data_IF_338396690679
#
_entry.id   IF_338396690679
#
_cell.length_a   1.000
_cell.length_b   1.000
_cell.length_c   1.000
_cell.angle_alpha   90.00
_cell.angle_beta   90.00
_cell.angle_gamma   90.00
#
_symmetry.space_group_name_H-M   'P 1'
#
loop_
_entity.id
_entity.type
_entity.pdbx_description
1 polymer ?
#
# COMPACT_ATOMS: atom_id res chain seq x y z
N UNK A 1 4.14 -56.76 -34.96
CA UNK A 1 5.49 -55.22 -34.77
C UNK A 1 4.69 -54.18 -35.18
N UNK A 2 4.86 -53.26 -34.63
CA UNK A 2 4.10 -51.59 -35.11
C UNK A 2 2.36 -51.68 -34.48
N UNK A 3 2.26 -50.83 -33.44
CA UNK A 3 1.17 -50.41 -32.93
C UNK A 3 1.66 -49.25 -31.79
N UNK A 4 2.69 -49.73 -31.43
CA UNK A 4 3.43 -48.25 -30.13
C UNK A 4 3.34 -47.16 -30.50
N UNK A 5 4.20 -47.00 -31.99
CA UNK A 5 5.03 -46.17 -32.42
C UNK A 5 4.24 -44.61 -32.59
N UNK A 6 2.63 -44.67 -33.45
CA UNK A 6 1.77 -43.95 -33.72
C UNK A 6 1.39 -43.06 -32.58
N UNK A 7 0.76 -43.46 -30.97
CA UNK A 7 -0.15 -43.58 -30.00
C UNK A 7 1.03 -42.88 -29.44
N UNK A 8 2.13 -43.36 -29.11
CA UNK A 8 3.83 -42.10 -28.48
C UNK A 8 3.45 -40.79 -29.03
N UNK A 9 3.58 -40.77 -30.70
CA UNK A 9 3.79 -39.38 -30.96
C UNK A 9 2.48 -38.53 -31.05
N UNK A 10 0.68 -39.45 -31.12
CA UNK A 10 -0.32 -38.38 -30.86
C UNK A 10 -0.11 -38.05 -29.24
N UNK A 11 0.04 -38.99 -27.88
CA UNK A 11 0.37 -38.58 -27.02
C UNK A 11 1.38 -37.11 -26.84
N UNK A 12 2.55 -37.21 -27.51
CA UNK A 12 3.90 -35.95 -27.68
C UNK A 12 2.91 -34.58 -28.49
N UNK A 13 2.29 -34.81 -29.26
CA UNK A 13 1.42 -33.77 -29.87
C UNK A 13 0.45 -33.09 -29.03
N UNK A 14 -0.46 -33.94 -28.46
CA UNK A 14 -0.97 -33.45 -27.34
C UNK A 14 -0.96 -32.84 -26.26
N UNK A 15 0.25 -32.86 -25.95
CA UNK A 15 1.17 -32.52 -24.46
C UNK A 15 1.73 -31.73 -25.19
N UNK A 16 2.63 -31.45 -26.41
CA UNK A 16 3.08 -30.27 -26.79
C UNK A 16 2.04 -28.99 -26.90
N UNK A 17 0.57 -29.38 -27.70
CA UNK A 17 -0.55 -28.60 -27.98
C UNK A 17 -0.80 -28.19 -26.55
N UNK A 18 -1.23 -28.77 -25.49
CA UNK A 18 -1.81 -28.65 -24.09
C UNK A 18 -0.73 -27.49 -23.69
N UNK A 19 1.18 -28.02 -23.60
CA UNK A 19 2.14 -26.90 -23.04
C UNK A 19 2.07 -25.17 -23.75
N UNK A 20 1.73 -25.66 -25.00
CA UNK A 20 1.78 -24.40 -25.62
C UNK A 20 0.45 -23.71 -25.27
N UNK A 21 -0.54 -24.21 -25.27
CA UNK A 21 -1.83 -23.28 -24.76
C UNK A 21 -2.11 -23.34 -23.17
N UNK A 22 -1.47 -23.98 -22.24
CA UNK A 22 -0.68 -23.77 -20.43
C UNK A 22 0.43 -22.56 -20.58
N UNK A 23 1.52 -22.26 -21.25
CA UNK A 23 2.30 -21.29 -22.12
C UNK A 23 1.38 -19.81 -22.63
N UNK A 24 0.74 -20.11 -23.22
CA UNK A 24 -0.46 -18.50 -24.05
C UNK A 24 -1.28 -18.06 -22.78
N UNK A 25 -1.00 -18.99 -21.60
CA UNK A 25 -1.57 -17.82 -20.47
C UNK A 25 -0.96 -17.97 -19.27
N UNK A 26 0.53 -17.45 -19.57
CA UNK A 26 1.57 -16.13 -19.09
C UNK A 26 0.92 -14.75 -19.60
N UNK A 27 -0.29 -14.88 -19.18
CA UNK A 27 -1.01 -13.34 -20.03
C UNK A 27 -0.64 -12.27 -18.87
N UNK A 28 0.88 -11.64 -19.48
CA UNK A 28 0.84 -10.08 -19.58
C UNK A 28 -0.50 -9.27 -20.20
N UNK A 29 -1.45 -8.83 -19.57
CA UNK A 29 -3.00 -8.57 -20.23
C UNK A 29 -3.80 -9.04 -19.33
N UNK A 30 -4.24 -9.91 -18.08
CA UNK A 30 -5.43 -10.26 -17.44
C UNK A 30 -5.47 -8.73 -16.24
N UNK A 31 -5.25 -7.83 -16.45
CA UNK A 31 -6.15 -6.85 -15.40
C UNK A 31 -7.68 -7.03 -16.20
N UNK A 32 -8.54 -7.23 -15.89
CA UNK A 32 -9.74 -7.06 -16.65
C UNK A 32 -9.62 -5.61 -18.06
N UNK A 33 -10.34 -6.56 -18.89
CA UNK A 33 -10.17 -4.79 -19.91
C UNK A 33 -11.40 -4.25 -19.98
N UNK A 34 -12.22 -4.25 -18.52
CA UNK A 34 -13.79 -3.86 -18.22
C UNK A 34 -12.91 -2.55 -17.17
N UNK A 35 -13.55 -1.46 -17.33
CA UNK A 35 -13.16 -0.09 -16.68
C UNK A 35 -14.51 0.87 -16.02
N UNK A 36 -14.61 1.22 -15.16
CA UNK A 36 -15.41 2.42 -14.98
C UNK A 36 -14.87 3.60 -15.41
N UNK A 37 -15.10 4.59 -15.85
CA UNK A 37 -15.35 6.09 -15.84
C UNK A 37 -16.06 6.67 -14.79
N UNK A 38 -14.88 7.66 -14.22
CA UNK A 38 -15.31 8.99 -13.34
C UNK A 38 -15.35 9.54 -13.83
N UNK A 39 -15.94 10.61 -13.87
CA UNK A 39 -16.12 12.05 -14.54
C UNK A 39 -15.60 12.95 -13.76
N UNK A 40 -15.34 13.34 -12.84
CA UNK A 40 -14.99 13.98 -11.30
C UNK A 40 -13.72 13.17 -10.51
N UNK A 41 -13.19 12.86 -11.27
CA UNK A 41 -12.07 12.10 -10.21
C UNK A 41 -12.15 10.97 -9.49
N UNK A 42 -11.93 10.46 -8.55
CA UNK A 42 -12.26 9.35 -7.59
C UNK A 42 -11.34 9.84 -6.20
N UNK A 43 -12.58 9.37 -5.19
CA UNK A 43 -12.50 9.80 -3.92
C UNK A 43 -11.66 7.80 -3.39
N UNK A 44 -10.34 8.02 -2.73
CA UNK A 44 -10.31 6.73 -2.20
C UNK A 44 -9.78 7.07 -0.58
N UNK A 45 -10.81 6.20 0.16
CA UNK A 45 -11.27 5.84 1.89
C UNK A 45 -11.43 4.57 1.84
N UNK A 46 -11.91 4.27 3.22
CA UNK A 46 -12.13 3.26 3.56
C UNK A 46 -13.17 1.78 2.36
N UNK A 47 -12.82 1.13 2.81
CA UNK A 47 -13.54 -0.19 1.95
C UNK A 47 -15.04 -0.51 2.15
N UNK A 48 -15.81 -0.44 1.58
CA UNK A 48 -17.38 -0.31 1.93
C UNK A 48 -17.95 -1.43 2.82
N UNK A 49 -17.17 -2.45 2.81
CA UNK A 49 -17.36 -3.61 3.66
C UNK A 49 -17.21 -3.36 5.14
N UNK A 50 -15.96 -2.60 5.27
CA UNK A 50 -15.93 -2.28 6.29
C UNK A 50 -16.28 -1.14 7.53
N UNK A 51 -17.14 -0.10 6.47
CA UNK A 51 -17.65 1.06 7.26
C UNK A 51 -18.34 1.06 8.59
N UNK A 52 -19.60 -0.14 8.38
CA UNK A 52 -20.43 -0.40 9.20
C UNK A 52 -19.61 -1.35 10.81
N UNK A 53 -18.46 -1.34 10.41
CA UNK A 53 -17.98 -2.10 11.26
C UNK A 53 -16.75 -1.11 11.85
N UNK A 54 -16.45 0.29 11.38
CA UNK A 54 -15.94 1.27 12.11
C UNK A 54 -16.52 1.36 13.10
N UNK A 55 -15.59 1.47 13.98
CA UNK A 55 -15.69 2.26 15.41
C UNK A 55 -16.12 3.92 15.85
N UNK A 56 -15.20 4.46 14.77
CA UNK A 56 -15.80 6.08 14.61
C UNK A 56 -16.03 5.95 13.00
N UNK A 57 -17.44 6.34 12.98
CA UNK A 57 -17.92 6.66 11.20
C UNK A 57 -17.77 7.98 10.88
N UNK A 58 -17.52 9.04 11.74
CA UNK A 58 -17.80 10.65 12.00
C UNK A 58 -15.95 10.92 10.91
N UNK A 59 -15.19 10.27 11.30
CA UNK A 59 -13.85 10.40 11.09
C UNK A 59 -13.43 9.47 9.66
N UNK A 60 -14.03 8.70 9.13
CA UNK A 60 -12.87 8.15 7.83
C UNK A 60 -12.34 8.90 6.94
N UNK A 61 -11.20 8.47 6.54
CA UNK A 61 -10.65 9.13 5.87
C UNK A 61 -11.08 9.19 4.24
N UNK A 62 -10.88 10.36 3.40
CA UNK A 62 -11.17 10.18 2.17
C UNK A 62 -9.86 11.05 1.04
N UNK A 63 -9.62 10.74 0.45
CA UNK A 63 -8.56 11.66 -0.32
C UNK A 63 -9.10 11.56 -1.76
N UNK A 64 -9.11 12.48 -2.72
CA UNK A 64 -9.95 12.78 -3.91
C UNK A 64 -8.64 12.62 -5.37
N UNK A 65 -8.72 12.06 -6.13
CA UNK A 65 -7.44 11.67 -7.27
C UNK A 65 -8.27 12.83 -8.31
N UNK A 66 -8.10 13.47 -8.49
CA UNK A 66 -8.36 14.83 -9.44
C UNK A 66 -7.90 14.46 -11.20
N UNK A 67 -8.92 13.75 -11.89
CA UNK A 67 -9.07 13.78 -12.94
C UNK A 67 -10.12 13.48 -13.91
N UNK A 68 -10.86 14.52 -14.55
CA UNK A 68 -12.42 13.98 -15.57
C UNK A 68 -11.96 13.11 -16.30
N UNK A 69 -13.07 12.22 -16.19
CA UNK A 69 -12.88 11.05 -16.93
C UNK A 69 -11.94 9.50 -16.83
N UNK A 70 -11.66 9.81 -15.60
CA UNK A 70 -11.10 8.73 -15.16
C UNK A 70 -11.20 7.47 -15.13
N UNK A 71 -10.42 6.74 -16.37
CA UNK A 71 -10.78 5.19 -16.08
C UNK A 71 -10.28 4.00 -15.00
N UNK A 72 -10.84 3.69 -14.27
CA UNK A 72 -10.07 2.76 -13.21
C UNK A 72 -10.67 1.35 -13.48
N UNK A 73 -10.12 0.22 -12.65
CA UNK A 73 -10.47 -1.43 -13.26
C UNK A 73 -12.03 -1.47 -12.39
N UNK A 74 -12.44 -2.22 -12.98
CA UNK A 74 -14.03 -2.63 -12.26
C UNK A 74 -13.74 -3.38 -10.91
N UNK A 75 -12.50 -3.80 -10.66
CA UNK A 75 -11.98 -4.64 -9.63
C UNK A 75 -11.55 -3.59 -8.49
N UNK A 76 -11.01 -1.93 -8.84
CA UNK A 76 -11.16 -1.15 -8.13
C UNK A 76 -12.00 -1.30 -6.79
N UNK A 77 -11.49 -0.56 -5.62
CA UNK A 77 -12.23 -0.92 -4.71
C UNK A 77 -12.14 0.77 -4.05
N UNK A 78 -12.82 0.65 -2.43
CA UNK A 78 -13.04 2.38 -2.51
C UNK A 78 -11.03 2.53 -1.62
N UNK A 79 -10.68 1.45 -1.09
CA UNK A 79 -9.56 1.74 -0.66
C UNK A 79 -8.06 1.38 -1.36
N UNK A 80 -8.58 1.05 -2.79
CA UNK A 80 -7.72 0.62 -3.97
C UNK A 80 -7.98 0.79 -5.18
N UNK A 81 -6.94 1.98 -5.52
CA UNK A 81 -7.68 2.40 -7.03
C UNK A 81 -7.13 1.90 -7.95
N UNK A 82 -7.27 1.04 -8.84
CA UNK A 82 -5.89 0.80 -10.45
C UNK A 82 -6.41 1.52 -11.22
N UNK A 83 -5.57 2.53 -12.12
CA UNK A 83 -5.89 3.16 -13.46
C UNK A 83 -5.80 2.25 -14.75
N UNK A 84 -6.56 2.08 -15.34
CA UNK A 84 -6.65 1.59 -16.57
C UNK A 84 -7.12 2.59 -17.55
N UNK A 85 -6.11 1.95 -18.84
CA UNK A 85 -7.04 2.59 -20.58
C UNK A 85 -6.75 4.29 -20.48
N UNK A 86 -6.41 4.74 -19.87
CA UNK A 86 -6.30 6.45 -19.19
C UNK A 86 -5.68 6.60 -20.57
N UNK A 87 -5.51 8.35 -21.25
CA UNK A 87 -4.50 8.96 -21.51
C UNK A 87 -3.49 8.66 -20.73
N UNK A 88 -2.18 8.57 -21.49
CA UNK A 88 -1.14 7.89 -20.53
C UNK A 88 -0.18 9.27 -19.67
N UNK A 89 -0.46 10.43 -20.97
CA UNK A 89 0.04 11.53 -20.64
C UNK A 89 -0.94 13.10 -19.72
N UNK A 90 -2.16 12.57 -19.82
CA UNK A 90 -3.02 13.41 -19.01
C UNK A 90 -2.64 12.09 -17.80
N UNK A 91 -3.25 11.14 -17.23
CA UNK A 91 -2.84 10.40 -16.38
C UNK A 91 -1.23 10.72 -15.70
N UNK A 92 -0.09 11.18 -16.29
CA UNK A 92 0.57 11.35 -15.96
C UNK A 92 0.89 12.53 -15.02
N UNK A 93 0.09 13.55 -16.20
CA UNK A 93 0.19 14.53 -15.68
C UNK A 93 -0.49 15.20 -14.30
N UNK A 94 -1.66 14.62 -14.15
CA UNK A 94 -2.74 14.80 -13.26
C UNK A 94 -2.24 13.88 -11.92
N UNK A 95 -1.11 12.67 -12.29
CA UNK A 95 -0.59 12.09 -11.20
C UNK A 95 0.78 12.86 -10.52
N UNK A 96 1.12 13.65 -11.86
CA UNK A 96 2.50 14.60 -10.97
C UNK A 96 1.97 15.83 -10.09
N UNK A 97 0.67 16.32 -10.64
CA UNK A 97 -0.19 17.05 -9.54
C UNK A 97 -0.55 16.28 -8.30
N UNK A 98 -1.14 15.26 -8.41
CA UNK A 98 -1.56 15.13 -6.88
C UNK A 98 -0.27 14.83 -5.67
N UNK A 99 0.57 14.51 -6.73
CA UNK A 99 2.04 14.06 -5.89
C UNK A 99 2.56 15.32 -5.41
N UNK A 100 2.50 16.36 -6.14
CA UNK A 100 2.72 17.90 -5.67
C UNK A 100 2.20 18.54 -4.79
N UNK A 101 0.71 18.22 -4.63
CA UNK A 101 -0.18 18.06 -3.34
C UNK A 101 0.39 17.88 -2.18
N UNK A 102 1.50 17.22 -2.14
CA UNK A 102 1.74 16.70 -0.73
C UNK A 102 3.34 17.14 -0.51
N UNK A 103 3.96 17.75 0.92
CA UNK A 103 5.46 18.11 1.02
C UNK A 103 5.84 16.98 0.89
N UNK A 104 7.50 17.64 0.85
CA UNK A 104 7.87 16.27 0.14
C UNK A 104 8.60 15.52 1.74
N UNK A 105 8.64 15.94 2.98
CA UNK A 105 8.63 15.23 4.16
C UNK A 105 7.27 14.28 4.21
N UNK A 106 6.38 14.12 3.75
CA UNK A 106 5.56 13.48 3.80
C UNK A 106 5.76 12.53 3.43
N UNK A 107 6.71 12.19 1.97
CA UNK A 107 6.88 10.99 1.26
C UNK A 107 8.06 10.33 1.42
N UNK A 108 7.93 8.97 1.12
CA UNK A 108 8.86 8.06 1.23
C UNK A 108 8.97 7.17 0.32
N UNK A 109 9.83 7.08 -0.60
CA UNK A 109 10.20 5.84 -1.51
C UNK A 109 10.11 4.58 -0.81
N UNK A 110 9.60 3.56 -0.62
CA UNK A 110 9.93 2.28 0.16
C UNK A 110 10.49 1.44 -1.25
N UNK A 111 10.05 1.32 -2.20
CA UNK A 111 10.76 0.43 -3.26
C UNK A 111 11.01 1.14 -4.58
N UNK A 112 12.16 1.13 -5.18
CA UNK A 112 12.48 2.20 -5.95
C UNK A 112 13.63 0.58 -6.93
N UNK A 113 13.25 0.39 -8.28
CA UNK A 113 13.83 -0.83 -8.79
C UNK A 113 14.06 -0.08 -10.47
N UNK A 114 14.91 0.00 -10.74
CA UNK A 114 15.31 -0.23 -12.48
C UNK A 114 14.80 -0.59 -13.08
N UNK A 115 14.04 -0.47 -14.47
CA UNK A 115 13.70 -0.97 -15.49
C UNK A 115 14.41 -1.45 -16.47
N UNK A 116 15.12 -2.53 -16.26
CA UNK A 116 16.03 -3.15 -17.06
C UNK A 116 16.32 -3.01 -18.30
N UNK A 117 15.05 -3.55 -18.83
CA UNK A 117 14.49 -2.81 -20.40
C UNK A 117 14.84 -1.36 -21.05
N UNK A 118 15.02 -0.59 -19.88
CA UNK A 118 14.20 1.14 -20.77
C UNK A 118 15.56 1.90 -20.04
N UNK A 119 16.79 1.80 -20.89
CA UNK A 119 18.33 2.00 -20.71
C UNK A 119 18.37 3.72 -20.98
N UNK A 120 18.03 4.03 -22.51
CA UNK A 120 18.08 4.92 -23.41
C UNK A 120 16.42 5.33 -23.72
N UNK A 121 15.53 4.52 -23.57
CA UNK A 121 14.27 4.52 -24.43
C UNK A 121 13.00 3.93 -23.21
N UNK A 122 12.15 4.95 -22.53
CA UNK A 122 11.52 4.33 -21.95
C UNK A 122 9.72 4.94 -22.69
N UNK A 123 8.61 4.02 -22.66
CA UNK A 123 7.30 3.70 -23.03
C UNK A 123 6.11 4.83 -22.31
N UNK A 124 5.61 5.58 -22.99
CA UNK A 124 4.63 6.14 -22.16
C UNK A 124 3.84 6.00 -23.47
N UNK A 125 2.37 4.97 -23.22
CA UNK A 125 1.12 4.53 -23.91
C UNK A 125 1.84 3.70 -24.85
N UNK A 126 1.76 3.99 -26.06
CA UNK A 126 2.29 3.87 -27.81
C UNK A 126 3.64 4.40 -27.86
N UNK A 127 4.04 5.60 -26.82
CA UNK A 127 5.10 6.07 -27.63
C UNK A 127 6.54 5.70 -27.12
N UNK A 128 7.31 6.46 -27.63
CA UNK A 128 9.01 5.52 -26.92
C UNK A 128 9.50 7.43 -26.72
N UNK A 129 10.04 7.67 -25.49
CA UNK A 129 10.68 8.86 -25.60
C UNK A 129 12.09 8.42 -24.88
N UNK A 130 12.91 9.56 -25.26
CA UNK A 130 14.34 9.04 -24.97
C UNK A 130 14.32 9.41 -23.63
N UNK A 131 15.05 8.43 -22.71
CA UNK A 131 15.54 8.85 -21.41
C UNK A 131 16.65 10.26 -21.39
N UNK A 132 16.51 11.24 -20.63
CA UNK A 132 17.89 11.98 -20.14
C UNK A 132 18.99 11.65 -19.60
N UNK A 133 20.23 11.87 -19.93
CA UNK A 133 21.44 11.55 -19.53
C UNK A 133 21.23 11.90 -17.87
N UNK A 134 21.60 10.80 -17.55
CA UNK A 134 21.61 10.54 -15.92
C UNK A 134 20.80 10.49 -15.05
N UNK A 135 19.79 9.88 -15.88
CA UNK A 135 18.13 9.37 -15.15
C UNK A 135 18.17 8.32 -15.21
N UNK A 136 17.09 7.59 -14.79
CA UNK A 136 16.26 5.98 -15.15
C UNK A 136 15.37 6.01 -15.11
N UNK A 137 14.52 5.03 -15.92
CA UNK A 137 13.66 4.44 -15.74
C UNK A 137 13.40 3.57 -13.90
N UNK A 138 12.41 4.06 -13.23
CA UNK A 138 12.48 3.24 -11.77
C UNK A 138 10.78 2.92 -11.92
N UNK A 139 10.69 1.90 -11.33
CA UNK A 139 9.40 0.79 -10.66
C UNK A 139 8.93 1.51 -8.89
N UNK A 140 8.64 2.43 -8.76
CA UNK A 140 8.54 2.85 -7.33
C UNK A 140 7.07 2.57 -6.53
N UNK A 141 7.13 2.53 -5.22
CA UNK A 141 6.40 2.36 -4.30
C UNK A 141 6.53 3.49 -3.63
N UNK A 142 5.98 4.33 -3.45
CA UNK A 142 6.02 5.68 -2.33
C UNK A 142 4.74 5.30 -1.36
N UNK A 143 5.27 5.92 -0.04
CA UNK A 143 4.10 5.63 0.81
C UNK A 143 4.10 7.28 1.26
N UNK A 144 2.82 7.92 1.28
CA UNK A 144 2.23 9.37 1.85
C UNK A 144 1.90 9.42 3.05
N UNK A 145 2.32 10.20 4.12
CA UNK A 145 1.76 10.40 5.41
C UNK A 145 0.54 11.21 4.99
N UNK A 146 -0.54 11.78 5.15
CA UNK A 146 -1.41 12.77 5.21
C UNK A 146 -1.25 13.05 7.00
N UNK A 147 -1.67 14.63 6.90
CA UNK A 147 -1.85 15.40 7.95
C UNK A 147 -1.98 14.78 8.90
N UNK A 148 -3.27 14.59 9.12
CA UNK A 148 -3.37 13.37 9.99
C UNK A 148 -2.66 11.87 10.08
N UNK A 149 -2.25 11.34 10.07
CA UNK A 149 -1.57 10.20 9.96
C UNK A 149 -2.02 9.52 8.73
N UNK A 150 -3.28 9.25 8.53
CA UNK A 150 -3.46 8.37 7.02
C UNK A 150 -2.47 8.55 6.21
N UNK A 151 -2.14 7.03 6.06
CA UNK A 151 -1.28 6.87 4.98
C UNK A 151 -1.75 6.04 3.77
N UNK A 152 -1.29 6.79 2.57
CA UNK A 152 -1.51 6.09 1.10
C UNK A 152 -0.31 5.74 0.71
N UNK A 153 -0.18 4.75 -0.36
CA UNK A 153 0.54 3.92 -1.10
C UNK A 153 0.47 4.04 -2.82
N UNK A 154 1.46 4.84 -3.37
CA UNK A 154 1.21 4.59 -5.08
C UNK A 154 2.14 3.87 -5.31
N UNK A 155 1.78 3.22 -6.01
CA UNK A 155 2.56 2.41 -7.26
C UNK A 155 2.33 2.93 -8.78
N UNK A 156 3.61 3.15 -9.46
CA UNK A 156 3.42 3.51 -10.57
C UNK A 156 5.64 3.34 -11.01
N UNK A 157 5.44 3.10 -12.63
CA UNK A 157 6.47 3.67 -13.07
C UNK A 157 7.36 5.31 -13.45
N UNK A 158 8.31 5.34 -13.51
CA UNK A 158 8.69 6.41 -14.13
C UNK A 158 9.90 7.21 -14.51
N UNK A 159 10.09 8.19 -15.13
CA UNK A 159 11.54 8.46 -15.95
C UNK A 159 11.54 9.73 -16.36
N UNK A 160 12.42 10.47 -16.51
CA UNK A 160 12.70 12.15 -17.04
C UNK A 160 13.11 11.95 -18.42
N UNK A 161 12.20 12.64 -19.44
CA UNK A 161 12.87 12.65 -20.59
C UNK A 161 12.38 14.53 -21.00
N UNK A 162 13.12 15.52 -21.93
CA UNK A 162 13.59 16.48 -21.90
C UNK A 162 12.93 17.16 -21.24
N UNK A 163 13.57 17.23 -19.85
CA UNK A 163 13.79 17.75 -18.41
C UNK A 163 12.13 17.65 -17.52
N UNK A 164 10.91 16.81 -18.72
CA UNK A 164 10.05 16.19 -17.71
C UNK A 164 9.57 14.92 -16.94
N UNK A 165 9.69 14.73 -15.53
CA UNK A 165 9.14 13.55 -14.86
C UNK A 165 7.81 12.81 -15.37
N UNK A 166 7.77 11.96 -15.79
CA UNK A 166 6.68 11.35 -16.24
C UNK A 166 6.13 9.71 -15.34
N UNK A 167 4.93 9.89 -15.37
CA UNK A 167 4.29 8.59 -14.49
C UNK A 167 3.79 7.47 -14.90
N UNK A 168 3.75 6.47 -15.25
CA UNK A 168 3.27 5.42 -16.48
C UNK A 168 2.82 4.20 -15.43
N UNK A 169 1.93 3.61 -16.14
CA UNK A 169 2.46 2.62 -16.15
C UNK A 169 3.29 1.10 -15.71
N UNK A 170 3.32 0.41 -15.24
CA UNK A 170 5.11 -0.83 -15.54
C UNK A 170 4.24 -1.57 -16.58
N UNK A 171 5.29 -2.83 -16.68
CA UNK A 171 5.26 -3.37 -17.48
C UNK A 171 4.45 -5.12 -17.11
N UNK A 172 4.55 -4.77 -15.55
CA UNK A 172 3.67 -5.92 -15.03
C UNK A 172 2.38 -5.92 -14.21
N UNK A 173 2.08 -4.35 -13.60
CA UNK A 173 1.17 -3.86 -13.37
C UNK A 173 1.10 -2.34 -13.52
N UNK A 174 -0.35 -1.83 -13.51
CA UNK A 174 -1.09 -0.75 -13.46
C UNK A 174 -0.99 0.24 -12.59
N UNK A 175 -0.45 1.69 -12.58
CA UNK A 175 -0.67 2.86 -11.90
C UNK A 175 -1.54 2.30 -10.51
N UNK A 176 -1.35 2.45 -9.74
CA UNK A 176 -2.50 2.23 -8.24
C UNK A 176 -2.28 3.87 -7.02
N UNK A 177 -2.98 4.04 -6.64
CA UNK A 177 -3.30 4.71 -4.97
C UNK A 177 -3.87 3.87 -4.81
N UNK A 178 -3.44 3.31 -2.98
CA UNK A 178 -4.06 2.95 -1.92
C UNK A 178 -4.44 3.15 -1.06
N UNK A 179 -5.50 3.61 -0.35
CA UNK A 179 -5.55 3.74 1.34
C UNK A 179 -4.83 2.53 1.84
N UNK A 180 -3.68 2.60 2.62
CA UNK A 180 -3.59 1.46 3.76
C UNK A 180 -4.49 1.20 5.37
N UNK A 181 -4.44 0.18 5.06
CA UNK A 181 -5.52 0.00 6.08
C UNK A 181 -5.26 -0.96 7.31
N UNK A 182 -4.29 -0.60 7.92
CA UNK A 182 -3.61 -1.08 9.04
C UNK A 182 -5.12 -0.94 10.13
N UNK A 183 -5.28 -2.40 10.46
CA UNK A 183 -6.72 -2.15 11.31
C UNK A 183 -6.20 -3.18 12.98
N UNK A 184 -6.88 -2.22 13.67
CA UNK A 184 -7.13 -3.23 15.37
C UNK A 184 -8.91 -3.61 15.15
N UNK A 185 -8.89 -4.50 15.71
CA UNK A 185 -10.39 -5.33 16.18
C UNK A 185 -10.73 -4.51 17.77
N UNK A 186 -11.42 -3.84 17.83
CA UNK A 186 -11.95 -3.76 19.70
C UNK A 186 -12.86 -4.31 20.08
N UNK A 187 -13.09 -4.18 20.91
CA UNK A 187 -14.60 -4.80 21.88
C UNK A 187 -15.31 -3.49 22.41
N UNK A 188 -16.45 -2.84 22.09
CA UNK A 188 -17.54 -2.00 22.51
C UNK A 188 -18.46 -2.40 22.32
N UNK A 189 -19.21 -2.16 23.81
CA UNK A 189 -20.74 -2.90 23.56
C UNK A 189 -20.54 -4.19 23.10
N UNK A 190 -20.35 -5.37 23.79
CA UNK A 190 -20.17 -6.71 23.44
C UNK A 190 -20.04 -7.09 21.76
N UNK A 191 -19.69 -5.81 21.03
CA UNK A 191 -19.16 -6.13 19.21
C UNK A 191 -18.02 -5.36 19.11
N UNK A 192 -17.80 -6.47 18.18
CA UNK A 192 -16.27 -6.20 17.96
C UNK A 192 -16.17 -5.00 16.78
N UNK A 193 -15.71 -4.27 16.97
CA UNK A 193 -15.61 -2.61 15.88
C UNK A 193 -14.13 -3.13 15.42
N UNK A 194 -14.25 -1.77 14.40
CA UNK A 194 -12.44 -1.55 13.76
C UNK A 194 -12.15 -0.43 13.78
N UNK A 195 -10.74 -0.16 14.14
CA UNK A 195 -10.02 1.07 14.27
C UNK A 195 -8.88 1.42 13.00
N UNK A 196 -8.68 2.36 12.69
CA UNK A 196 -7.05 2.22 11.79
C UNK A 196 -6.05 2.96 12.60
N UNK A 197 -5.33 2.14 12.40
CA UNK A 197 -4.21 2.02 13.06
C UNK A 197 -3.39 3.34 13.10
N UNK A 198 -2.98 4.26 13.08
CA UNK A 198 -1.63 5.51 13.20
C UNK A 198 -0.59 4.50 12.95
N UNK A 199 0.13 3.90 12.32
CA UNK A 199 1.32 4.05 11.87
C UNK A 199 2.47 4.24 11.42
N UNK A 200 3.66 4.67 12.05
CA UNK A 200 4.74 5.32 10.86
C UNK A 200 5.02 4.74 9.46
N UNK A 201 5.73 5.59 8.96
CA UNK A 201 6.26 5.15 7.79
C UNK A 201 6.37 3.48 7.00
N UNK A 202 6.27 2.78 6.27
CA UNK A 202 6.96 1.45 5.97
C UNK A 202 6.42 0.58 7.15
N UNK A 203 5.65 0.70 8.60
CA UNK A 203 5.90 -0.12 9.62
C UNK A 203 5.12 -1.33 8.82
N UNK A 204 5.23 -2.45 9.14
CA UNK A 204 4.81 -3.65 8.71
C UNK A 204 3.64 -4.33 9.69
N UNK A 205 2.90 -4.69 9.15
CA UNK A 205 1.46 -4.66 10.04
C UNK A 205 0.91 -6.38 9.35
N UNK A 206 -0.10 -7.15 10.20
CA UNK A 206 -0.56 -8.31 9.91
C UNK A 206 -1.75 -7.98 9.82
N UNK A 207 -2.63 -7.52 10.75
CA UNK A 207 -3.95 -7.00 10.01
C UNK A 207 -4.47 -6.26 9.43
N UNK A 208 -5.22 -6.36 8.21
CA UNK A 208 -5.27 -5.73 6.65
C UNK A 208 -6.33 -5.60 6.31
N UNK A 209 -7.23 -4.73 5.71
CA UNK A 209 -8.11 -4.45 4.93
C UNK A 209 -8.03 -4.87 3.67
N UNK A 210 -6.58 -5.01 3.15
CA UNK A 210 -6.55 -4.82 1.68
C UNK A 210 -6.98 -6.08 0.94
N UNK A 211 -6.54 -7.04 2.01
CA UNK A 211 -6.88 -8.46 1.53
C UNK A 211 -7.54 -9.44 2.15
N UNK A 212 -8.08 -9.02 3.67
CA UNK A 212 -9.12 -9.81 4.42
C UNK A 212 -10.42 -9.47 4.15
N UNK A 213 -11.41 -10.46 4.78
CA UNK A 213 -12.91 -9.82 4.97
C UNK A 213 -12.72 -9.73 6.39
N UNK A 214 -14.09 -8.86 6.18
CA UNK A 214 -14.31 -8.52 7.58
C UNK A 214 -14.36 -9.02 8.59
N UNK A 215 -15.17 -10.56 8.23
CA UNK A 215 -15.78 -11.77 8.84
C UNK A 215 -14.69 -12.43 9.39
N UNK A 216 -13.12 -12.55 9.13
CA UNK A 216 -12.34 -13.15 9.24
C UNK A 216 -11.42 -12.50 10.10
N UNK A 217 -11.69 -10.99 9.65
CA UNK A 217 -10.35 -9.97 10.85
C UNK A 217 -11.77 -9.98 12.28
N UNK A 218 -12.75 -9.86 12.11
CA UNK A 218 -13.90 -9.64 13.39
C UNK A 218 -13.88 -11.40 14.38
N UNK A 219 -13.68 -12.25 13.98
CA UNK A 219 -13.67 -13.70 14.61
C UNK A 219 -12.75 -14.36 14.66
N UNK A 220 -11.63 -13.52 15.00
CA UNK A 220 -10.03 -13.69 15.32
C UNK A 220 -9.86 -13.09 16.49
N UNK A 221 -10.33 -14.22 17.84
CA UNK A 221 -9.84 -13.65 18.81
C UNK A 221 -8.15 -13.13 18.99
N UNK A 222 -7.49 -13.52 18.06
CA UNK A 222 -5.87 -13.13 18.20
C UNK A 222 -6.15 -11.84 17.98
N UNK A 223 -6.81 -11.46 17.26
CA UNK A 223 -7.10 -9.91 16.69
C UNK A 223 -7.50 -9.03 17.73
N UNK A 224 -8.68 -9.49 18.66
CA UNK A 224 -8.92 -8.93 19.47
C UNK A 224 -8.32 -8.05 20.41
N UNK A 225 -8.02 -7.18 20.22
CA UNK A 225 -7.40 -6.17 21.37
C UNK A 225 -7.49 -6.28 22.82
N UNK A 226 -7.94 -6.88 23.61
CA UNK A 226 -8.03 -7.13 24.87
C UNK A 226 -7.24 -6.90 25.97
N UNK A 227 -6.25 -5.80 25.92
CA UNK A 227 -5.41 -5.61 26.32
C UNK A 227 -4.34 -6.44 26.57
N UNK A 228 -4.41 -7.84 26.50
CA UNK A 228 -3.47 -8.41 26.67
C UNK A 228 -3.08 -9.01 25.08
N UNK A 229 -1.44 -9.61 25.51
CA UNK A 229 -0.28 -9.90 24.37
C UNK A 229 -0.54 -10.54 23.30
N UNK A 230 -1.27 -9.43 22.49
CA UNK A 230 -1.36 -9.87 21.08
C UNK A 230 -0.18 -9.28 20.31
N UNK A 231 0.83 -10.11 19.71
CA UNK A 231 2.05 -9.53 19.08
C UNK A 231 1.50 -9.07 17.76
N UNK A 232 0.27 -9.33 17.33
CA UNK A 232 -0.48 -8.50 16.51
C UNK A 232 -0.40 -6.61 16.12
N UNK A 233 -0.33 -6.58 17.55
CA UNK A 233 -0.23 -4.92 17.78
C UNK A 233 0.72 -4.07 18.60
N UNK A 234 2.32 -4.91 18.45
CA UNK A 234 3.95 -4.62 18.57
C UNK A 234 4.01 -4.80 17.23
N UNK A 235 4.76 -3.79 17.12
CA UNK A 235 5.62 -3.32 15.49
C UNK A 235 6.90 -3.11 15.48
N UNK A 236 7.70 -3.72 15.10
CA UNK A 236 9.20 -2.89 14.72
C UNK A 236 9.04 -1.70 14.57
N UNK A 237 10.06 -0.90 14.66
CA UNK A 237 10.36 0.48 13.88
C UNK A 237 10.48 0.50 12.61
N UNK A 238 10.00 1.34 11.47
CA UNK A 238 10.35 1.41 10.56
C UNK A 238 11.75 1.05 10.12
N UNK A 239 11.81 0.12 9.22
CA UNK A 239 13.10 -0.03 8.33
C UNK A 239 14.03 1.49 7.97
N UNK A 240 13.31 2.33 7.47
CA UNK A 240 14.24 3.79 6.84
C UNK A 240 14.52 4.58 8.09
N UNK A 241 14.16 4.71 9.13
CA UNK A 241 14.61 4.72 10.47
C UNK A 241 16.03 4.09 11.14
N UNK A 242 15.95 3.29 10.77
CA UNK A 242 17.42 2.54 11.34
C UNK A 242 18.58 2.94 10.33
N UNK A 243 18.32 3.60 8.83
CA UNK A 243 19.31 4.24 8.10
C UNK A 243 19.41 5.81 8.70
N UNK A 244 18.79 6.17 10.06
CA UNK A 244 19.24 7.26 10.47
C UNK A 244 19.84 7.00 12.35
N UNK A 245 19.48 5.70 12.91
CA UNK A 245 20.11 5.80 14.44
C UNK A 245 19.84 4.25 14.20
N UNK A 246 20.73 3.47 14.86
CA UNK A 246 20.55 2.21 15.54
C UNK A 246 20.17 2.35 17.43
N UNK A 247 20.29 3.56 18.00
CA UNK A 247 19.86 3.55 19.31
C UNK A 247 18.58 3.29 19.94
N UNK A 248 18.36 2.60 20.53
CA UNK A 248 17.02 3.05 20.84
C UNK A 248 16.21 3.96 21.32
N UNK A 249 17.00 4.94 22.17
CA UNK A 249 15.91 6.24 22.49
C UNK A 249 15.86 6.81 21.59
N UNK A 250 16.98 7.14 20.55
CA UNK A 250 16.94 7.90 19.53
C UNK A 250 15.40 7.36 18.32
N UNK A 251 15.51 6.07 18.32
CA UNK A 251 14.20 5.38 17.32
C UNK A 251 13.05 6.00 18.18
N UNK A 252 12.92 5.67 19.46
CA UNK A 252 11.33 6.49 20.32
C UNK A 252 11.13 7.61 20.46
N UNK A 253 12.24 8.88 20.15
CA UNK A 253 12.10 10.11 19.34
C UNK A 253 11.64 10.75 18.27
N UNK A 254 12.70 9.48 17.70
CA UNK A 254 12.02 9.53 15.99
C UNK A 254 10.23 9.26 16.11
N UNK A 255 9.99 8.41 16.66
CA UNK A 255 8.28 7.73 17.01
C UNK A 255 7.62 9.07 17.67
N UNK A 256 8.09 9.01 18.58
CA UNK A 256 7.65 10.27 19.55
C UNK A 256 7.48 11.50 18.26
N UNK A 257 8.14 12.16 17.54
CA UNK A 257 7.88 13.24 16.85
C UNK A 257 7.03 13.25 15.68
N UNK A 258 7.04 11.85 14.73
CA UNK A 258 6.19 11.82 14.20
C UNK A 258 4.40 11.29 14.32
N UNK A 259 4.31 10.84 15.89
CA UNK A 259 3.21 11.02 16.40
C UNK A 259 2.81 12.35 17.02
N UNK A 260 3.58 12.89 17.13
CA UNK A 260 3.38 14.75 17.88
C UNK A 260 2.83 15.19 16.70
N UNK A 261 3.57 15.23 15.42
CA UNK A 261 3.33 15.90 13.86
C UNK A 261 1.89 15.39 13.73
N UNK A 262 1.78 13.73 13.57
CA UNK A 262 0.50 13.33 12.53
C UNK A 262 -1.02 12.88 13.57
N UNK A 263 -0.47 12.66 14.86
CA UNK A 263 -1.44 12.13 15.62
C UNK A 263 -1.90 12.98 16.85
N UNK A 264 -1.80 14.32 16.98
CA UNK A 264 -1.40 15.16 18.17
C UNK A 264 -0.92 14.38 19.81
N UNK A 265 -0.03 13.91 19.01
CA UNK A 265 0.77 12.96 20.53
C UNK A 265 1.44 14.00 21.67
N UNK A 266 1.21 13.12 22.81
CA UNK A 266 1.34 14.31 23.90
C UNK A 266 2.23 13.08 25.25
N UNK A 267 2.59 13.43 25.56
CA UNK A 267 3.50 13.33 27.13
C UNK A 267 2.30 12.97 27.95
N UNK A 268 1.69 12.17 28.89
CA UNK A 268 0.71 12.66 30.01
C UNK A 268 1.13 11.82 31.20
N UNK A 269 0.31 11.76 32.11
CA UNK A 269 0.98 10.77 33.45
C UNK A 269 0.82 9.80 33.16
N UNK A 270 -0.10 9.19 32.39
CA UNK A 270 -0.09 7.71 32.18
C UNK A 270 0.40 6.90 30.54
N UNK A 271 0.77 7.69 30.32
CA UNK A 271 2.25 7.33 29.32
C UNK A 271 2.03 8.13 27.67
N UNK A 272 2.86 7.65 27.12
CA UNK A 272 2.50 8.42 25.54
C UNK A 272 0.74 8.25 25.15
N UNK A 273 0.25 9.14 25.14
CA UNK A 273 -1.23 9.30 24.21
C UNK A 273 -0.67 10.06 23.04
N UNK A 274 -1.90 9.52 21.81
CA UNK A 274 -2.22 10.27 21.00
C UNK A 274 -3.47 9.77 20.61
N UNK A 275 -4.28 11.14 19.66
CA UNK A 275 -5.71 11.23 19.11
C UNK A 275 -5.62 11.20 17.63
N UNK A 276 -5.77 9.94 16.97
CA UNK A 276 -5.97 9.61 15.52
C UNK A 276 -7.60 9.43 15.27
N UNK A 277 -8.02 10.30 14.18
CA UNK A 277 -9.02 9.96 13.84
C UNK A 277 -10.49 9.97 14.58
N UNK A 278 -10.22 10.73 15.75
CA UNK A 278 -10.87 10.94 17.23
C UNK A 278 -11.17 9.76 18.12
N UNK A 279 -10.14 8.83 17.93
CA UNK A 279 -9.93 7.33 18.13
C UNK A 279 -8.37 8.72 19.17
N UNK A 280 -8.57 7.50 20.53
CA UNK A 280 -7.58 7.86 21.65
C UNK A 280 -6.47 6.40 21.81
N UNK A 281 -5.08 6.45 21.46
CA UNK A 281 -4.18 5.34 21.64
C UNK A 281 -3.40 5.60 22.64
N UNK A 282 -2.98 4.47 23.14
CA UNK A 282 -1.66 4.72 24.24
C UNK A 282 -0.72 3.99 23.35
N UNK A 283 0.38 4.24 23.16
CA UNK A 283 1.92 3.74 22.71
C UNK A 283 2.55 3.30 23.80
N UNK A 284 3.64 2.57 23.78
CA UNK A 284 4.46 1.80 24.56
C UNK A 284 5.80 1.36 24.05
N UNK A 285 6.93 1.91 24.11
CA UNK A 285 8.19 1.97 23.44
C UNK A 285 9.12 0.96 23.59
N UNK A 286 9.19 0.83 25.09
CA UNK A 286 10.03 -0.05 25.37
C UNK A 286 10.10 -1.85 25.57
N UNK A 287 9.82 -2.05 23.93
CA UNK A 287 9.53 -3.61 24.06
C UNK A 287 10.32 -3.42 22.60
N UNK A 288 10.85 -5.24 22.40
CA UNK A 288 10.83 -6.15 21.35
C UNK A 288 10.17 -6.59 20.74
N UNK A 289 10.86 -7.40 19.33
CA UNK A 289 9.71 -8.02 18.68
C UNK A 289 10.36 -8.90 17.45
N UNK A 290 10.98 -9.97 17.21
CA UNK A 290 11.07 -10.44 16.29
C UNK A 290 10.96 -10.13 14.97
N UNK A 291 11.32 -9.26 14.11
CA UNK A 291 10.77 -9.32 12.71
C UNK A 291 11.16 -10.09 12.04
N UNK A 292 10.09 -10.65 11.31
CA UNK A 292 9.73 -11.26 10.53
C UNK A 292 10.57 -11.50 9.22
N UNK A 293 10.96 -10.63 8.78
CA UNK A 293 11.77 -10.56 7.68
C UNK A 293 13.10 -10.50 8.07
N UNK A 294 13.88 -9.38 9.21
CA UNK A 294 15.30 -10.15 9.21
C UNK A 294 15.27 -11.30 10.08
N UNK A 295 14.53 -11.83 10.78
CA UNK A 295 14.59 -12.82 12.07
C UNK A 295 15.32 -12.53 13.21
N UNK A 296 16.21 -10.77 13.37
CA UNK A 296 16.28 -10.34 14.35
C UNK A 296 15.36 -9.84 15.41
N UNK A 297 15.32 -9.91 16.81
CA UNK A 297 15.04 -9.04 17.60
C UNK A 297 15.03 -7.72 17.54
N UNK A 298 14.71 -6.81 17.78
CA UNK A 298 14.25 -5.53 17.22
C UNK A 298 13.46 -4.73 17.91
N UNK A 299 14.69 -3.29 18.12
CA UNK A 299 13.12 -2.79 19.47
C UNK A 299 12.04 -2.30 18.68
N UNK A 300 10.68 -2.21 19.54
CA UNK A 300 9.68 -2.36 18.89
C UNK A 300 8.65 -1.52 19.90
N UNK A 301 7.40 -1.00 19.24
CA UNK A 301 6.35 -0.35 20.04
C UNK A 301 5.23 -1.07 20.16
N UNK A 302 4.45 -0.73 21.08
CA UNK A 302 2.54 -1.55 21.02
C UNK A 302 2.07 -0.36 20.92
N UNK A 303 0.85 -0.48 20.21
CA UNK A 303 -0.52 0.33 20.20
C UNK A 303 -1.59 0.03 20.78
N UNK A 304 -2.31 -0.12 21.45
CA UNK A 304 -3.18 0.19 22.88
C UNK A 304 -4.56 1.35 22.50
N UNK A 305 -6.04 0.56 21.90
CA UNK A 305 -7.12 1.67 21.79
C UNK A 305 -7.53 1.75 23.43
N UNK A 306 -7.57 3.01 23.97
CA UNK A 306 -8.17 3.32 24.79
C UNK A 306 -9.15 3.81 25.12
N UNK A 307 -9.69 4.76 23.78
CA UNK A 307 -11.32 5.09 23.75
C UNK A 307 -11.48 5.83 22.65
#
# INVERSE_FOLDING_TARGET
>A
MIKTSKIKKYIIIILLVISLTLLTNCSCNKLSNKYITKENGVDITVDAEYLSYMYNQNTIPSIHFDYNGVKISDQSTNAKVVFVQNDQYALSDAFSNFLESFTDDAKLITRSVEQAKETTVARIGKDRLTIDEGTKSLEEIMIITLEDGTRISCSYRTFTSNGKKYYAYTYAENMMIMLEQPFMVIRRDNQNKIVLLPLPYDTKYTVSGTNTKPETILNKDTYVDTLTDSDCYTFCYPAYWYNQTTNEEELINLAKDWYIKHCSGEDTIDGFIITYLGVKFKIEFNLTKVNKTSLATEPAFKIYCIS
#
